data_IF_340943267518
#
_entry.id   IF_340943267518
#
_cell.length_a   1.000
_cell.length_b   1.000
_cell.length_c   1.000
_cell.angle_alpha   90.00
_cell.angle_beta   90.00
_cell.angle_gamma   90.00
#
_symmetry.space_group_name_H-M   'P 1'
#
loop_
_entity.id
_entity.type
_entity.pdbx_description
1 polymer ?
#
# COMPACT_ATOMS: atom_id res chain seq x y z
N UNK A 1 25.55 -11.18 -18.32
CA UNK A 1 25.15 -10.33 -17.03
C UNK A 1 23.60 -9.43 -17.14
N UNK A 2 22.36 -10.07 -16.50
CA UNK A 2 21.07 -9.38 -16.27
C UNK A 2 20.82 -8.32 -15.19
N UNK A 3 20.97 -7.07 -16.45
CA UNK A 3 20.46 -5.64 -14.98
C UNK A 3 19.07 -5.58 -14.56
N UNK A 4 18.57 -6.01 -13.06
CA UNK A 4 17.43 -6.10 -12.26
C UNK A 4 16.86 -4.46 -12.36
N UNK A 5 15.80 -4.42 -12.56
CA UNK A 5 14.86 -3.18 -12.90
C UNK A 5 14.51 -3.10 -11.72
N UNK A 6 15.12 -2.58 -10.18
CA UNK A 6 14.68 -2.40 -9.23
C UNK A 6 14.32 -0.94 -8.64
N UNK A 7 13.90 -0.09 -9.73
CA UNK A 7 13.57 1.03 -9.48
C UNK A 7 12.78 1.73 -10.28
N UNK A 8 11.31 1.15 -10.67
CA UNK A 8 10.22 1.86 -11.19
C UNK A 8 9.13 1.80 -10.01
N UNK A 9 9.12 1.42 -8.61
CA UNK A 9 7.99 1.02 -8.02
C UNK A 9 7.80 2.32 -6.78
N UNK A 10 8.05 3.62 -6.90
CA UNK A 10 8.52 4.83 -5.96
C UNK A 10 7.94 6.00 -6.44
N UNK A 11 7.09 5.72 -7.45
CA UNK A 11 7.27 7.15 -8.05
C UNK A 11 5.41 7.11 -7.94
N UNK A 12 4.46 6.72 -7.59
CA UNK A 12 3.10 6.77 -7.52
C UNK A 12 2.72 7.44 -5.97
N UNK A 13 3.54 7.75 -5.28
CA UNK A 13 3.00 8.73 -4.08
C UNK A 13 2.30 9.37 -4.09
N UNK A 14 1.61 9.94 -4.65
CA UNK A 14 0.85 11.60 -4.47
C UNK A 14 0.12 11.99 -3.34
N UNK A 15 1.57 12.48 -3.28
CA UNK A 15 2.20 13.79 -1.85
C UNK A 15 0.72 14.96 -1.98
N UNK A 16 -0.11 14.62 -3.20
CA UNK A 16 -1.46 15.88 -3.39
C UNK A 16 -2.90 15.15 -2.87
N UNK A 17 -2.64 13.74 -2.62
CA UNK A 17 -3.73 13.11 -2.00
C UNK A 17 -3.53 12.59 -0.90
N UNK A 18 -4.75 13.59 0.32
CA UNK A 18 -4.26 13.59 1.57
C UNK A 18 -5.29 11.99 2.37
N UNK A 19 -5.96 11.63 1.16
CA UNK A 19 -6.79 10.21 1.42
C UNK A 19 -6.02 9.42 1.40
N UNK A 20 -5.09 9.04 -0.25
CA UNK A 20 -3.83 8.15 -0.36
C UNK A 20 -2.95 8.25 0.71
N UNK A 21 -2.54 9.22 1.27
CA UNK A 21 -1.45 9.27 2.30
C UNK A 21 -2.03 8.78 3.29
N UNK A 22 -2.89 9.15 3.96
CA UNK A 22 -3.53 8.37 5.16
C UNK A 22 -3.42 7.08 5.19
N UNK A 23 -4.20 6.70 4.71
CA UNK A 23 -4.21 4.88 3.92
C UNK A 23 -2.70 4.49 4.03
N UNK A 24 -1.82 4.85 3.38
CA UNK A 24 -0.46 4.12 3.47
C UNK A 24 0.26 4.61 4.75
N UNK A 25 0.01 5.83 5.78
CA UNK A 25 0.60 5.84 6.95
C UNK A 25 -0.19 5.02 7.62
N UNK A 26 -1.77 4.60 7.42
CA UNK A 26 -2.09 3.61 8.48
C UNK A 26 -1.51 2.66 8.16
N UNK A 27 -1.25 1.74 6.94
CA UNK A 27 -0.63 0.46 6.51
C UNK A 27 1.11 0.43 7.08
N UNK A 28 1.19 1.30 7.30
CA UNK A 28 2.71 1.49 8.53
C UNK A 28 2.37 1.37 9.51
N UNK A 29 1.70 2.38 9.98
CA UNK A 29 1.64 2.49 11.61
C UNK A 29 0.87 0.59 11.90
N UNK A 30 0.16 -0.04 11.20
CA UNK A 30 -0.32 -1.21 11.62
C UNK A 30 0.72 -2.04 11.59
N UNK A 31 1.94 -2.33 10.90
CA UNK A 31 3.05 -3.41 10.68
C UNK A 31 3.86 -2.63 11.63
N UNK A 32 3.85 -1.86 12.43
CA UNK A 32 4.84 -1.18 13.65
C UNK A 32 4.21 -1.30 14.72
N UNK A 33 3.33 -1.27 15.00
CA UNK A 33 2.67 -1.49 16.26
C UNK A 33 0.77 -2.07 16.15
N UNK A 34 0.30 -2.94 15.46
CA UNK A 34 -0.55 -3.48 14.81
C UNK A 34 -2.10 -2.50 15.38
N UNK A 35 -2.92 -3.15 15.48
CA UNK A 35 -4.26 -2.63 15.48
C UNK A 35 -4.37 -1.79 16.21
N UNK A 36 -3.74 -2.21 17.67
CA UNK A 36 -3.85 -1.42 18.83
C UNK A 36 -3.21 -0.03 19.15
N UNK A 37 -2.18 0.04 18.53
CA UNK A 37 -1.37 1.21 18.67
C UNK A 37 -2.04 2.97 17.17
N UNK A 38 -3.03 2.26 16.75
CA UNK A 38 -3.85 3.09 15.43
C UNK A 38 -4.69 3.52 15.62
N UNK A 39 -5.05 5.03 15.30
CA UNK A 39 -5.55 6.12 15.18
C UNK A 39 -5.48 7.16 14.07
N UNK A 40 -6.46 7.62 13.68
CA UNK A 40 -6.99 8.88 12.95
C UNK A 40 -5.71 10.16 12.69
N UNK A 41 -5.77 10.17 14.65
CA UNK A 41 -4.90 11.19 14.50
C UNK A 41 -3.57 10.74 14.99
N UNK A 42 -3.32 9.85 15.14
CA UNK A 42 -1.92 9.72 14.98
C UNK A 42 -1.41 9.30 13.34
N UNK A 43 -1.99 9.02 12.22
CA UNK A 43 -1.85 8.73 10.78
C UNK A 43 -2.02 10.19 10.43
N UNK A 44 -2.41 11.28 10.91
CA UNK A 44 -2.42 12.82 10.88
C UNK A 44 -1.14 13.27 11.53
N UNK A 45 -0.78 13.28 12.67
CA UNK A 45 0.60 13.43 13.31
C UNK A 45 1.98 12.46 12.25
N UNK A 46 1.93 12.15 11.89
CA UNK A 46 3.21 11.16 11.16
C UNK A 46 2.86 11.73 9.49
N UNK A 47 1.94 12.29 8.90
CA UNK A 47 1.80 13.46 7.88
C UNK A 47 2.35 14.87 7.95
N UNK A 48 2.68 15.32 9.50
CA UNK A 48 2.63 16.33 9.75
C UNK A 48 1.22 17.11 8.98
N UNK A 49 -0.15 17.10 9.33
CA UNK A 49 -0.93 17.58 9.04
C UNK A 49 -2.25 18.14 10.12
N UNK A 50 -3.34 18.69 10.69
CA UNK A 50 -3.91 19.11 11.32
C UNK A 50 -4.58 18.09 11.27
N UNK A 51 -4.84 17.63 13.30
CA UNK A 51 -5.67 16.83 13.58
C UNK A 51 -6.96 16.20 12.93
N UNK A 52 -7.80 17.63 12.25
CA UNK A 52 -9.28 17.48 12.08
C UNK A 52 -8.76 16.98 10.39
N UNK A 53 -8.02 17.56 9.91
CA UNK A 53 -7.85 16.96 8.44
C UNK A 53 -8.27 15.72 7.88
N UNK A 54 -8.09 14.36 8.63
CA UNK A 54 -8.33 13.37 8.00
C UNK A 54 -10.12 12.75 7.98
N UNK A 55 -10.82 13.94 8.79
CA UNK A 55 -12.12 13.51 9.26
C UNK A 55 -12.92 14.45 7.92
N UNK A 56 -12.34 14.72 7.08
CA UNK A 56 -12.85 15.18 5.90
C UNK A 56 -12.80 14.01 4.91
N UNK A 57 -11.91 12.79 4.99
CA UNK A 57 -11.74 11.85 4.34
C UNK A 57 -12.14 10.76 4.82
N UNK A 58 -12.66 10.53 6.08
CA UNK A 58 -12.85 9.43 6.89
C UNK A 58 -13.78 9.54 8.09
N UNK A 59 -15.23 8.93 8.09
CA UNK A 59 -16.02 9.58 9.50
C UNK A 59 -15.66 9.08 10.82
N UNK A 60 -14.50 8.06 10.52
CA UNK A 60 -14.03 7.21 12.00
C UNK A 60 -12.92 6.32 11.62
N UNK A 61 -12.40 5.81 12.10
CA UNK A 61 -11.28 4.99 12.50
C UNK A 61 -11.51 3.57 11.83
N UNK A 62 -12.67 3.04 11.46
CA UNK A 62 -13.17 1.93 10.70
C UNK A 62 -13.06 1.74 8.97
N UNK A 63 -13.59 2.99 8.82
CA UNK A 63 -13.32 3.56 7.56
C UNK A 63 -12.16 3.60 6.94
N UNK A 64 -10.92 4.01 7.36
CA UNK A 64 -10.23 3.77 7.47
C UNK A 64 -8.70 2.48 7.35
N UNK A 65 -9.80 1.82 8.40
CA UNK A 65 -9.32 0.11 8.35
C UNK A 65 -9.97 -0.28 7.05
N UNK A 66 -10.86 0.13 6.77
CA UNK A 66 -11.67 -0.65 5.60
C UNK A 66 -10.83 -0.35 3.94
N UNK A 67 -10.86 0.72 4.13
CA UNK A 67 -9.44 1.59 2.65
C UNK A 67 -8.49 0.82 3.20
N UNK A 68 -7.86 0.51 4.05
CA UNK A 68 -6.84 -0.27 3.99
C UNK A 68 -6.70 -1.60 3.53
N UNK A 69 -7.89 -2.34 4.09
CA UNK A 69 -8.16 -3.74 4.40
C UNK A 69 -7.93 -3.61 2.11
N UNK A 70 -9.25 -2.93 1.50
CA UNK A 70 -9.18 -2.59 0.35
C UNK A 70 -8.05 -2.48 -0.47
N UNK A 71 -7.29 -1.66 -0.02
CA UNK A 71 -5.31 -1.52 -0.69
C UNK A 71 -4.98 -2.69 -0.06
N UNK A 72 -4.79 -2.96 0.76
CA UNK A 72 -3.88 -4.25 1.03
C UNK A 72 -4.35 -5.62 -0.15
N UNK A 73 -5.66 -5.74 -0.09
CA UNK A 73 -6.30 -6.66 -1.07
C UNK A 73 -5.76 -6.65 -2.72
N UNK A 74 -5.90 -5.54 -3.13
CA UNK A 74 -5.53 -4.70 -4.47
C UNK A 74 -4.13 -5.56 -4.56
N UNK A 75 -3.44 -5.02 -3.55
CA UNK A 75 -1.61 -5.18 -4.06
C UNK A 75 -1.41 -6.49 -3.55
N UNK A 76 -2.42 -7.54 -2.95
CA UNK A 76 -2.69 -8.85 -2.95
C UNK A 76 -2.57 -9.80 -4.35
N UNK A 77 -3.99 -9.30 -5.14
CA UNK A 77 -4.13 -9.72 -6.27
C UNK A 77 -3.56 -9.22 -7.47
N UNK A 78 -2.58 -7.80 -7.24
CA UNK A 78 -1.39 -7.89 -8.60
C UNK A 78 -0.21 -8.79 -8.13
N UNK A 79 -0.54 -9.21 -7.08
CA UNK A 79 1.25 -10.36 -7.13
C UNK A 79 0.57 -11.40 -7.45
N UNK A 80 -0.71 -11.57 -7.41
CA UNK A 80 -0.90 -13.09 -7.53
C UNK A 80 -1.46 -13.23 -9.05
N UNK A 81 -1.62 -12.05 -9.64
CA UNK A 81 -1.79 -11.98 -10.90
C UNK A 81 -0.44 -12.03 -11.60
N UNK A 82 0.58 -11.20 -11.50
CA UNK A 82 1.98 -11.25 -11.80
C UNK A 82 2.82 -12.19 -11.71
N UNK A 83 2.77 -13.36 -10.45
CA UNK A 83 3.03 -14.58 -10.42
C UNK A 83 2.51 -15.58 -11.31
N UNK A 84 1.91 -15.41 -11.95
CA UNK A 84 1.15 -16.45 -12.53
C UNK A 84 1.36 -16.28 -14.27
N UNK A 85 2.13 -15.17 -14.28
CA UNK A 85 3.31 -14.98 -15.72
C UNK A 85 4.38 -15.40 -15.31
N UNK A 86 5.32 -16.00 -13.92
CA UNK A 86 6.23 -16.33 -13.95
C UNK A 86 6.29 -17.79 -13.95
N UNK A 87 4.96 -19.13 -13.47
CA UNK A 87 5.22 -20.08 -13.80
C UNK A 87 4.45 -20.76 -15.21
N UNK A 88 3.88 -19.69 -16.17
CA UNK A 88 3.78 -19.74 -17.54
C UNK A 88 4.62 -19.46 -18.42
N UNK A 89 6.12 -19.45 -18.08
CA UNK A 89 7.15 -19.02 -18.98
C UNK A 89 7.21 -20.83 -19.59
N UNK A 90 7.31 -21.09 -20.71
CA UNK A 90 7.70 -22.89 -20.76
C UNK A 90 8.98 -22.67 -20.56
N UNK A 91 9.76 -24.08 -20.27
CA UNK A 91 11.28 -23.99 -20.21
C UNK A 91 11.38 -24.31 -21.82
N UNK A 92 11.56 -23.26 -22.68
CA UNK A 92 12.24 -23.58 -23.71
C UNK A 92 13.30 -24.92 -23.65
N UNK A 93 12.96 -26.37 -23.77
CA UNK A 93 13.69 -27.44 -23.93
C UNK A 93 14.58 -26.85 -25.19
N UNK A 94 15.75 -26.43 -24.52
CA UNK A 94 16.89 -26.11 -25.82
C UNK A 94 18.11 -27.78 -25.79
N UNK A 95 17.02 -28.31 -26.52
CA UNK A 95 17.46 -29.73 -27.20
C UNK A 95 17.71 -29.54 -28.31
N UNK A 96 19.03 -29.07 -28.88
CA UNK A 96 19.38 -28.98 -30.19
C UNK A 96 20.82 -28.60 -29.66
#
# INVERSE_FOLDING_TARGET
MRRSPRSAKRSRYHHGDLRAALIDTAIELLRERGVQGFSLAEASRRLGVAAAAPYRHFADREELLAAVAVRASEALVERLVAGRSELLSPAVDRTG
#
